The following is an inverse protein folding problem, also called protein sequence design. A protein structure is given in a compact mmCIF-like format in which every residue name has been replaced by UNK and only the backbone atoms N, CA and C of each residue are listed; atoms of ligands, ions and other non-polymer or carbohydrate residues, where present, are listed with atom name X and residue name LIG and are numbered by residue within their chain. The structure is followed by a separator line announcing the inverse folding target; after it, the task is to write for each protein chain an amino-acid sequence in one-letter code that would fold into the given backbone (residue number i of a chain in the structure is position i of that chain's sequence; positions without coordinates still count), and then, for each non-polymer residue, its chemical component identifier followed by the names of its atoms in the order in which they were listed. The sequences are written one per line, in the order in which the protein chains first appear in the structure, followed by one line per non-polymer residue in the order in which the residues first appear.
data_IF_202584640919
#
_entry.id   IF_202584640919
#
_cell.length_a   1.000
_cell.length_b   1.000
_cell.length_c   1.000
_cell.angle_alpha   90.00
_cell.angle_beta   90.00
_cell.angle_gamma   90.00
#
_symmetry.space_group_name_H-M   'P 1'
#
loop_
_entity.id
_entity.type
_entity.pdbx_description
1 polymer ?
#
# COMPACT_ATOMS: atom_id res chain seq x y z
N UNK A 1 -14.42 -39.00 16.92
CA UNK A 1 -15.29 -37.59 16.02
C UNK A 1 -16.83 -37.19 16.71
N UNK A 2 -17.18 -36.27 16.85
CA UNK A 2 -18.77 -36.12 17.21
C UNK A 2 -19.66 -36.58 16.70
N UNK A 3 -19.45 -37.21 15.67
CA UNK A 3 -20.36 -38.58 15.12
C UNK A 3 -20.64 -39.67 15.72
N UNK A 4 -19.31 -40.09 16.05
CA UNK A 4 -19.36 -41.22 16.66
C UNK A 4 -19.66 -40.85 18.46
N UNK A 5 -19.93 -40.02 19.33
CA UNK A 5 -19.71 -39.82 20.78
C UNK A 5 -18.31 -39.55 20.98
N UNK A 6 -18.67 -38.97 21.73
CA UNK A 6 -17.37 -38.98 22.87
C UNK A 6 -17.41 -39.85 24.04
N UNK A 7 -16.24 -40.24 24.46
CA UNK A 7 -15.68 -41.30 25.53
C UNK A 7 -15.96 -40.30 26.91
N UNK A 8 -16.18 -40.79 28.39
CA UNK A 8 -16.40 -39.61 29.29
C UNK A 8 -15.51 -38.89 29.65
N UNK A 9 -14.15 -39.27 29.37
CA UNK A 9 -13.14 -38.63 29.60
C UNK A 9 -12.60 -38.18 28.67
N UNK A 10 -12.83 -38.08 27.04
CA UNK A 10 -13.02 -36.85 26.39
C UNK A 10 -13.56 -35.73 26.05
N UNK A 11 -15.05 -36.33 26.91
CA UNK A 11 -15.85 -35.22 27.17
C UNK A 11 -15.92 -34.24 28.43
N UNK A 12 -14.85 -34.70 29.06
CA UNK A 12 -14.37 -33.91 30.36
C UNK A 12 -13.77 -33.16 29.97
N UNK A 13 -12.41 -34.02 28.83
CA UNK A 13 -11.83 -32.75 28.51
C UNK A 13 -11.94 -31.12 27.63
N UNK A 14 -12.68 -31.89 26.68
CA UNK A 14 -13.77 -30.61 25.88
C UNK A 14 -14.44 -30.08 26.48
N UNK A 15 -14.94 -29.75 27.90
CA UNK A 15 -15.48 -29.45 28.52
C UNK A 15 -14.55 -28.58 29.08
N UNK A 16 -13.78 -29.06 29.88
CA UNK A 16 -12.44 -28.01 30.18
C UNK A 16 -12.08 -26.76 28.91
N UNK A 17 -11.44 -27.31 27.93
CA UNK A 17 -11.21 -26.34 26.76
C UNK A 17 -12.34 -25.56 26.57
N UNK A 18 -13.67 -26.01 26.39
CA UNK A 18 -14.54 -25.12 26.22
C UNK A 18 -14.79 -23.86 27.61
N UNK A 19 -14.76 -24.41 28.82
CA UNK A 19 -14.92 -23.31 29.62
C UNK A 19 -14.33 -22.34 29.79
N UNK A 20 -12.64 -22.73 29.36
CA UNK A 20 -11.56 -21.80 28.75
C UNK A 20 -11.90 -20.62 27.94
N UNK A 21 -12.70 -21.36 26.84
CA UNK A 21 -12.80 -20.46 25.65
C UNK A 21 -13.96 -19.98 25.93
N UNK A 22 -15.20 -20.26 26.70
CA UNK A 22 -16.23 -18.95 27.22
C UNK A 22 -15.52 -18.08 28.36
N UNK A 23 -14.63 -18.64 29.12
CA UNK A 23 -13.97 -17.67 29.89
C UNK A 23 -13.19 -16.17 29.33
N UNK A 24 -12.46 -16.43 28.13
CA UNK A 24 -11.46 -15.75 27.24
C UNK A 24 -12.36 -15.25 26.53
N UNK A 25 -13.47 -15.19 25.86
CA UNK A 25 -14.50 -14.82 25.09
C UNK A 25 -14.89 -13.49 25.84
N UNK A 26 -15.49 -13.87 27.28
CA UNK A 26 -16.11 -12.65 28.10
C UNK A 26 -15.26 -11.89 28.45
N UNK A 27 -13.20 -12.32 28.56
CA UNK A 27 -12.31 -11.40 29.51
C UNK A 27 -12.26 -9.88 28.35
N UNK A 28 -11.56 -10.83 27.12
CA UNK A 28 -11.75 -10.05 25.69
C UNK A 28 -12.76 -9.06 25.23
N UNK A 29 -14.14 -9.67 25.35
CA UNK A 29 -14.93 -8.80 25.02
C UNK A 29 -15.42 -7.14 26.54
N UNK A 30 -15.02 -7.38 27.25
CA UNK A 30 -14.76 -6.38 28.47
C UNK A 30 -13.70 -5.68 28.35
N UNK A 31 -12.46 -6.14 27.99
CA UNK A 31 -11.57 -5.77 27.53
C UNK A 31 -11.08 -4.44 26.20
N UNK A 32 -11.58 -5.34 24.88
CA UNK A 32 -11.57 -4.62 24.19
C UNK A 32 -12.37 -3.60 23.85
N UNK A 33 -13.88 -3.88 24.68
CA UNK A 33 -15.00 -2.66 24.92
C UNK A 33 -14.20 -1.24 25.74
N UNK A 34 -13.64 -1.73 26.69
CA UNK A 34 -13.22 -0.63 27.48
C UNK A 34 -11.91 -0.07 26.91
N UNK A 35 -10.60 -0.44 26.10
CA UNK A 35 -9.93 0.41 25.38
C UNK A 35 -10.85 0.92 24.33
N UNK A 36 -11.18 0.14 23.50
CA UNK A 36 -12.03 1.09 22.11
C UNK A 36 -13.02 1.99 23.10
N UNK A 37 -13.36 2.52 23.93
CA UNK A 37 -14.01 3.58 24.81
C UNK A 37 -12.91 4.76 25.02
N UNK A 38 -11.79 3.85 25.63
CA UNK A 38 -10.39 5.15 25.86
C UNK A 38 -9.98 5.85 24.39
N UNK A 39 -9.91 4.96 23.77
CA UNK A 39 -9.35 5.67 22.13
C UNK A 39 -10.39 6.61 21.61
N UNK A 40 -11.73 6.07 21.71
CA UNK A 40 -12.53 7.16 21.18
C UNK A 40 -12.68 8.51 21.90
N UNK A 41 -12.25 8.42 23.15
CA UNK A 41 -12.15 9.37 24.67
C UNK A 41 -10.98 10.23 24.36
N UNK A 42 -9.68 9.56 23.79
CA UNK A 42 -8.63 10.08 23.57
C UNK A 42 -8.65 11.05 22.46
N UNK A 43 -9.06 10.64 21.25
CA UNK A 43 -9.47 11.09 19.81
C UNK A 43 -10.43 11.72 19.67
N UNK A 44 -11.40 12.19 20.35
CA UNK A 44 -12.38 12.65 19.64
C UNK A 44 -12.40 14.39 19.59
N UNK A 45 -11.63 14.83 20.37
CA UNK A 45 -11.44 16.17 19.71
C UNK A 45 -9.86 16.35 18.30
N UNK A 46 -10.23 15.34 17.59
CA UNK A 46 -9.13 15.77 16.63
C UNK A 46 -10.03 15.73 15.10
N UNK A 47 -9.84 16.54 14.41
CA UNK A 47 -10.17 16.81 13.64
C UNK A 47 -9.60 18.08 11.63
N UNK A 48 -9.64 17.33 10.68
CA UNK A 48 -8.93 17.93 10.01
C UNK A 48 -9.66 18.96 9.40
N UNK A 49 -8.77 20.47 9.48
CA UNK A 49 -9.19 22.28 9.23
C UNK A 49 -9.16 22.04 7.66
N UNK A 50 -9.62 22.99 7.09
CA UNK A 50 -9.36 23.78 5.62
C UNK A 50 -8.32 23.39 4.81
N UNK A 51 -7.22 23.99 5.97
CA UNK A 51 -6.06 24.05 5.36
C UNK A 51 -5.17 23.00 5.38
N UNK A 52 -5.61 21.39 5.69
CA UNK A 52 -5.19 20.08 5.35
C UNK A 52 -4.71 19.81 6.72
N UNK A 53 -4.39 20.72 7.66
CA UNK A 53 -3.67 20.32 9.27
C UNK A 53 -5.22 19.23 10.02
N UNK A 54 -4.49 18.37 10.88
CA UNK A 54 -5.00 17.85 12.30
C UNK A 54 -4.67 18.73 13.50
N UNK A 55 -5.94 19.38 14.03
CA UNK A 55 -6.08 19.65 15.01
C UNK A 55 -6.74 19.61 16.12
N UNK A 56 -6.34 19.73 17.43
CA UNK A 56 -7.52 19.53 18.34
C UNK A 56 -8.43 20.52 18.81
N UNK A 57 -9.10 20.05 20.11
CA UNK A 57 -9.88 21.89 19.95
C UNK A 57 -9.23 22.89 20.90
N UNK A 58 -7.98 22.66 21.46
CA UNK A 58 -7.48 23.73 21.75
C UNK A 58 -6.78 24.61 20.51
N UNK A 59 -6.77 24.52 19.36
CA UNK A 59 -6.00 24.48 18.19
C UNK A 59 -4.53 24.03 17.49
N UNK A 60 -4.04 23.00 18.21
CA UNK A 60 -2.53 22.80 18.41
C UNK A 60 -2.85 22.18 17.18
N UNK A 61 -1.46 21.91 16.22
CA UNK A 61 -1.53 20.88 15.05
C UNK A 61 -0.88 19.40 15.66
N UNK A 62 -1.31 18.73 15.38
CA UNK A 62 -1.01 17.13 15.47
C UNK A 62 -0.28 16.50 14.53
N UNK A 63 -0.83 17.06 13.68
CA UNK A 63 -0.60 16.57 11.95
C UNK A 63 -0.40 17.66 10.76
N UNK A 64 0.23 18.29 9.87
CA UNK A 64 0.63 19.26 9.32
C UNK A 64 -0.45 18.32 7.69
N UNK A 65 -0.34 17.58 7.72
CA UNK A 65 -1.15 16.76 6.51
C UNK A 65 -1.98 15.30 6.95
N UNK A 66 -3.41 15.48 6.71
CA UNK A 66 -3.88 14.52 7.39
C UNK A 66 -3.43 12.77 6.63
N UNK A 67 -3.01 11.95 7.53
CA UNK A 67 -2.64 10.51 6.52
C UNK A 67 -0.90 10.81 6.15
N UNK A 68 -0.44 12.08 6.22
CA UNK A 68 0.59 12.36 5.64
C UNK A 68 0.57 12.39 4.03
N UNK A 69 -0.85 12.24 3.32
CA UNK A 69 -1.09 11.93 2.28
C UNK A 69 -2.00 13.44 1.43
N UNK A 70 -2.55 13.22 2.97
CA UNK A 70 -4.55 14.45 3.01
C UNK A 70 -5.17 13.15 1.76
N UNK A 71 -4.92 12.22 1.90
CA UNK A 71 -6.11 11.16 0.98
C UNK A 71 -7.47 10.60 2.00
N UNK A 72 -8.35 10.34 1.93
CA UNK A 72 -9.46 9.54 2.18
C UNK A 72 -9.25 8.33 2.40
N UNK A 73 -9.42 7.40 3.26
CA UNK A 73 -8.78 6.18 3.53
C UNK A 73 -9.96 5.57 2.49
N UNK A 74 -11.58 5.96 2.33
CA UNK A 74 -12.33 5.61 1.64
C UNK A 74 -11.77 4.88 -0.16
N UNK A 75 -11.07 6.02 -0.40
CA UNK A 75 -10.38 5.69 -1.76
C UNK A 75 -8.94 5.24 -2.38
N UNK A 76 -8.26 4.82 -1.09
CA UNK A 76 -7.12 3.80 -1.12
C UNK A 76 -7.56 2.48 -1.20
N UNK A 77 -6.75 2.13 -2.27
CA UNK A 77 -6.81 0.63 -2.67
C UNK A 77 -5.57 -0.14 -2.80
N UNK A 78 -5.41 -1.45 -2.12
CA UNK A 78 -4.13 -2.30 -2.34
C UNK A 78 -3.81 -2.63 -4.01
N UNK A 79 -2.93 -1.69 -4.35
CA UNK A 79 -1.98 -1.46 -5.68
C UNK A 79 -0.88 -2.39 -5.79
N UNK A 80 -0.65 -3.41 -6.94
CA UNK A 80 0.73 -4.09 -7.23
C UNK A 80 1.78 -2.66 -8.20
N UNK A 81 2.93 -2.61 -7.25
CA UNK A 81 3.75 -1.61 -8.16
C UNK A 81 4.98 -2.56 -8.50
N UNK A 82 4.61 -3.15 -9.83
CA UNK A 82 5.85 -4.01 -10.25
C UNK A 82 6.90 -3.62 -10.39
N UNK A 83 7.54 -2.68 -10.44
CA UNK A 83 8.87 -2.01 -10.46
C UNK A 83 10.06 -2.36 -9.67
N UNK A 84 9.50 -3.21 -8.60
CA UNK A 84 10.63 -2.89 -7.16
C UNK A 84 11.11 -4.35 -7.28
N UNK A 85 10.57 -5.78 -7.74
CA UNK A 85 10.93 -6.96 -7.90
C UNK A 85 11.59 -7.38 -8.93
N UNK A 86 11.41 -6.49 -10.44
CA UNK A 86 12.24 -7.08 -11.40
C UNK A 86 13.41 -6.32 -11.66
N UNK A 87 14.42 -7.74 -12.29
CA UNK A 87 15.74 -7.21 -12.77
C UNK A 87 16.11 -6.14 -13.03
N UNK A 88 17.40 -5.66 -13.34
CA UNK A 88 17.32 -3.93 -14.26
C UNK A 88 17.33 -4.36 -15.68
N UNK A 89 17.86 -5.58 -15.65
CA UNK A 89 18.06 -5.96 -17.40
C UNK A 89 15.77 -6.06 -17.67
N UNK A 90 15.17 -6.58 -16.66
CA UNK A 90 14.17 -6.75 -16.93
C UNK A 90 12.75 -5.49 -17.29
N UNK A 91 13.49 -4.23 -16.52
CA UNK A 91 12.78 -2.63 -16.50
C UNK A 91 13.48 -2.03 -17.46
N UNK A 92 14.93 -1.94 -18.07
CA UNK A 92 15.38 -1.57 -18.82
C UNK A 92 14.11 -1.84 -20.48
N UNK A 93 14.34 -3.32 -20.44
CA UNK A 93 13.70 -3.98 -21.88
C UNK A 93 12.22 -3.36 -21.71
N UNK A 94 11.36 -3.10 -20.22
CA UNK A 94 10.23 -2.87 -20.41
C UNK A 94 10.14 -1.41 -21.01
N UNK A 95 10.78 -0.15 -20.04
CA UNK A 95 10.71 1.02 -19.64
C UNK A 95 11.35 1.74 -20.85
N UNK A 96 12.29 1.11 -21.11
CA UNK A 96 13.42 2.00 -21.93
C UNK A 96 13.02 2.13 -23.21
N UNK A 97 12.78 3.02 -24.16
CA UNK A 97 12.18 3.35 -25.99
C UNK A 97 13.51 4.34 -25.72
N UNK A 98 14.47 3.72 -27.03
CA UNK A 98 15.36 4.55 -27.57
C UNK A 98 14.71 4.59 -29.21
N UNK A 99 15.11 5.68 -29.66
CA UNK A 99 14.12 6.37 -30.92
C UNK A 99 15.30 6.46 -31.78
N UNK A 100 16.69 6.06 -31.35
CA UNK A 100 17.81 6.08 -32.32
C UNK A 100 17.51 4.56 -33.15
N UNK A 101 17.00 3.69 -32.60
CA UNK A 101 16.94 2.25 -32.40
C UNK A 101 15.55 1.75 -32.43
N UNK A 102 14.74 1.95 -32.68
CA UNK A 102 12.95 1.94 -32.35
C UNK A 102 12.48 0.31 -32.31
N UNK A 103 12.18 -0.15 -31.56
CA UNK A 103 11.64 -1.61 -31.76
C UNK A 103 10.26 -1.65 -33.07
N UNK A 104 9.71 -2.35 -33.90
CA UNK A 104 9.11 -2.90 -35.19
C UNK A 104 7.70 -2.33 -34.57
N UNK A 105 7.01 -2.47 -33.27
CA UNK A 105 5.89 -2.44 -32.94
C UNK A 105 5.51 -0.78 -33.23
N UNK A 106 6.96 0.10 -32.56
CA UNK A 106 6.59 1.53 -32.55
C UNK A 106 6.58 2.42 -33.43
N UNK A 107 7.24 2.02 -35.11
CA UNK A 107 6.52 2.20 -36.87
C UNK A 107 5.71 1.66 -36.90
N UNK A 108 5.05 0.70 -36.47
CA UNK A 108 3.91 0.09 -37.36
C UNK A 108 2.54 0.70 -36.40
N UNK A 109 2.50 0.44 -35.46
CA UNK A 109 1.02 0.76 -34.10
C UNK A 109 1.14 1.99 -34.07
N UNK A 110 2.05 2.70 -34.32
CA UNK A 110 1.94 4.37 -33.46
C UNK A 110 2.31 5.15 -34.85
N UNK A 111 0.94 6.08 -35.20
CA UNK A 111 0.76 6.80 -36.31
C UNK A 111 2.07 8.04 -37.14
N UNK A 112 2.61 8.51 -35.66
CA UNK A 112 3.45 8.98 -35.53
C UNK A 112 5.30 8.58 -35.87
N UNK A 113 5.66 7.52 -35.40
CA UNK A 113 6.44 6.50 -34.87
C UNK A 113 7.73 6.44 -36.18
N UNK A 114 7.33 7.21 -37.15
CA UNK A 114 8.31 7.45 -38.56
C UNK A 114 8.98 8.72 -37.92
N UNK A 115 7.64 10.07 -37.81
CA UNK A 115 8.41 11.30 -37.28
C UNK A 115 9.12 11.29 -36.42
N UNK A 116 8.69 10.77 -35.21
CA UNK A 116 9.68 10.73 -33.85
C UNK A 116 10.86 10.00 -33.80
N UNK A 117 11.07 9.27 -35.04
CA UNK A 117 12.22 8.27 -35.06
C UNK A 117 13.25 8.83 -35.62
N UNK A 118 14.49 9.32 -34.54
CA UNK A 118 15.40 10.43 -34.92
C UNK A 118 15.37 11.92 -34.45
N UNK A 119 13.97 12.14 -34.02
CA UNK A 119 13.68 13.77 -33.63
C UNK A 119 14.86 14.10 -32.60
N UNK A 120 15.56 14.82 -32.32
CA UNK A 120 16.70 15.10 -31.06
C UNK A 120 15.98 15.53 -29.90
N UNK A 121 14.83 16.26 -30.09
CA UNK A 121 14.28 16.84 -28.99
C UNK A 121 13.29 15.22 -28.17
N UNK A 122 12.58 14.70 -29.07
CA UNK A 122 11.73 13.36 -28.17
C UNK A 122 12.91 12.73 -27.83
N UNK A 123 13.97 12.46 -28.18
CA UNK A 123 15.25 11.44 -27.70
C UNK A 123 15.49 12.25 -26.01
N UNK A 124 15.84 13.59 -26.41
CA UNK A 124 16.27 13.97 -25.05
C UNK A 124 15.20 13.99 -23.63
N UNK A 125 13.85 14.35 -24.20
CA UNK A 125 13.13 14.05 -23.33
C UNK A 125 12.90 12.63 -22.66
N UNK A 126 12.89 11.75 -23.70
CA UNK A 126 12.76 9.99 -23.08
C UNK A 126 14.10 9.19 -22.32
N UNK A 127 15.06 10.20 -22.58
CA UNK A 127 16.23 9.94 -21.74
C UNK A 127 16.33 10.71 -20.66
N UNK A 128 15.75 11.86 -20.68
CA UNK A 128 15.49 12.60 -19.48
C UNK A 128 14.47 11.74 -18.16
N UNK A 129 13.32 11.27 -18.65
CA UNK A 129 12.01 10.24 -18.22
C UNK A 129 12.86 9.09 -17.85
N UNK A 130 13.76 8.47 -18.46
CA UNK A 130 14.51 7.19 -17.75
C UNK A 130 15.67 7.16 -16.89
N UNK A 131 16.45 8.51 -16.85
CA UNK A 131 16.81 8.91 -15.74
C UNK A 131 15.84 9.45 -14.61
N UNK A 132 14.56 10.01 -14.28
CA UNK A 132 13.86 10.10 -13.52
C UNK A 132 12.90 8.71 -12.95
N UNK A 133 13.15 7.57 -13.82
CA UNK A 133 12.35 6.30 -13.52
C UNK A 133 13.27 5.58 -13.12
N UNK A 134 14.80 5.43 -13.05
CA UNK A 134 15.69 5.46 -12.23
C UNK A 134 16.03 5.48 -11.10
N UNK A 135 15.89 7.03 -10.95
CA UNK A 135 15.93 8.04 -9.59
C UNK A 135 14.81 7.25 -8.36
N UNK A 136 13.61 7.15 -9.37
CA UNK A 136 12.53 7.03 -8.85
C UNK A 136 12.10 5.57 -8.12
N UNK A 137 12.96 4.33 -8.60
CA UNK A 137 13.22 2.87 -8.70
C UNK A 137 14.29 2.89 -7.45
N UNK A 138 15.04 3.58 -7.35
CA UNK A 138 16.02 3.52 -6.20
C UNK A 138 15.36 4.02 -5.11
N UNK A 139 14.52 5.26 -4.68
CA UNK A 139 14.10 5.52 -3.74
C UNK A 139 12.99 5.15 -3.35
N UNK A 140 12.13 5.02 -4.48
CA UNK A 140 10.99 3.92 -3.54
C UNK A 140 11.69 2.38 -2.89
N UNK A 141 12.86 1.93 -3.45
CA UNK A 141 13.73 0.56 -2.85
C UNK A 141 14.09 0.82 -1.62
N UNK A 142 14.62 2.23 -1.84
CA UNK A 142 15.02 2.50 0.31
C UNK A 142 14.08 2.56 0.87
N UNK A 143 12.98 3.37 0.31
CA UNK A 143 11.85 3.86 1.59
C UNK A 143 11.04 2.34 1.30
N UNK A 144 11.23 1.32 0.71
CA UNK A 144 10.60 -0.25 1.15
C UNK A 144 11.35 -1.14 1.40
N UNK A 145 12.69 -0.74 1.94
CA UNK A 145 13.31 -1.65 2.56
C UNK A 145 12.79 -2.23 3.96
N UNK A 146 12.37 -1.40 4.72
CA UNK A 146 11.92 -1.98 5.89
C UNK A 146 10.41 -3.32 5.62
N UNK A 147 10.24 -3.46 4.31
CA UNK A 147 8.54 -4.07 4.31
C UNK A 147 9.40 -5.35 3.76
N UNK A 148 10.69 -5.86 2.94
CA UNK A 148 10.94 -7.31 2.88
C UNK A 148 10.64 -7.13 1.17
N UNK A 149 10.28 -6.19 0.41
CA UNK A 149 9.88 -6.33 -0.72
C UNK A 149 8.09 -6.94 -1.28
N UNK A 150 7.44 -6.08 -0.31
CA UNK A 150 5.94 -6.57 -0.21
C UNK A 150 5.93 -5.04 -1.76
N UNK A 151 5.23 -5.65 -2.59
CA UNK A 151 5.06 -5.22 -4.02
C UNK A 151 3.68 -4.05 -3.75
N UNK A 152 2.68 -5.02 -2.88
CA UNK A 152 1.70 -4.35 -2.77
C UNK A 152 1.32 -3.14 -2.05
N UNK A 153 1.01 -2.35 -2.26
CA UNK A 153 0.79 -0.58 -1.72
C UNK A 153 -0.27 -0.34 -1.62
N UNK A 154 -0.32 0.52 -0.31
CA UNK A 154 -2.16 1.17 -0.62
C UNK A 154 -1.56 2.43 -1.13
N UNK A 155 -2.63 2.73 -2.73
CA UNK A 155 -2.25 3.86 -2.75
C UNK A 155 -3.55 4.22 -3.04
N UNK A 156 -4.13 5.50 -3.56
CA UNK A 156 -5.31 6.43 -3.78
C UNK A 156 -5.56 5.65 -5.28
N UNK A 157 -6.99 5.42 -6.03
CA UNK A 157 -7.74 5.03 -7.23
C UNK A 157 -7.11 6.21 -8.09
N UNK A 158 -7.41 5.72 -9.16
CA UNK A 158 -7.04 7.35 -10.65
C UNK A 158 -7.96 7.34 -10.94
#
# INVERSE_FOLDING_TARGET
SYLRGLTPSEFFFHAMAGREGLIDTAVKTAETGYIQRRLVKALEDLSARYDGTVRNSLGDIVQFLYGEDGLDAMCIEKQKLGILKMSDAAFEKKYRLDLANPPDWFKKDYEYGNELAGDKESMDLLDSEWETLLSDRQTVRLINKSKMGEEMMQLPLK
#
